data_IF_168823350899
#
_entry.id   IF_168823350899
#
_cell.length_a   1.000
_cell.length_b   1.000
_cell.length_c   1.000
_cell.angle_alpha   90.00
_cell.angle_beta   90.00
_cell.angle_gamma   90.00
#
_symmetry.space_group_name_H-M   'P 1'
#
loop_
_entity.id
_entity.type
_entity.pdbx_description
1 polymer ?
#
# COMPACT_ATOMS: atom_id res chain seq x y z
N UNK A 1 -10.95 25.12 -1.69
CA UNK A 1 -10.69 25.29 -3.88
C UNK A 1 -9.78 23.99 -3.76
N UNK A 2 -9.01 23.32 -3.35
CA UNK A 2 -8.05 21.96 -3.29
C UNK A 2 -8.87 21.02 -3.40
N UNK A 3 -10.19 21.02 -2.08
CA UNK A 3 -10.74 19.96 -2.17
C UNK A 3 -11.89 19.83 -3.07
N UNK A 4 -12.33 20.71 -3.83
CA UNK A 4 -13.23 20.72 -4.90
C UNK A 4 -12.83 20.08 -5.92
N UNK A 5 -11.28 19.88 -6.05
CA UNK A 5 -10.78 19.16 -7.26
C UNK A 5 -10.76 17.48 -7.07
N UNK A 6 -10.70 17.15 -5.93
CA UNK A 6 -11.31 15.52 -4.90
C UNK A 6 -12.35 15.17 -6.08
N UNK A 7 -13.43 16.18 -5.70
CA UNK A 7 -14.99 16.18 -5.40
C UNK A 7 -15.55 16.21 -6.90
N UNK A 8 -14.99 17.16 -7.75
CA UNK A 8 -15.43 17.15 -9.11
C UNK A 8 -15.42 15.97 -10.03
N UNK A 9 -17.09 15.87 -10.52
CA UNK A 9 -16.87 14.69 -11.45
C UNK A 9 -16.62 15.07 -12.89
N UNK A 10 -16.10 16.19 -13.43
CA UNK A 10 -15.43 15.87 -14.27
C UNK A 10 -15.08 17.74 -14.25
N UNK A 11 -13.47 18.02 -15.00
CA UNK A 11 -13.15 19.21 -15.42
C UNK A 11 -13.67 20.65 -15.61
N UNK A 12 -14.75 20.40 -15.96
CA UNK A 12 -16.01 21.26 -16.53
C UNK A 12 -16.63 22.18 -15.53
N UNK A 13 -16.73 21.29 -14.46
CA UNK A 13 -17.60 21.42 -13.23
C UNK A 13 -16.29 22.69 -12.59
N UNK A 14 -15.24 23.08 -12.82
CA UNK A 14 -14.17 23.75 -12.21
C UNK A 14 -13.82 24.74 -12.91
N UNK A 15 -14.98 25.08 -13.54
CA UNK A 15 -14.54 26.23 -14.53
C UNK A 15 -14.58 27.80 -14.19
N UNK A 16 -15.39 28.04 -13.26
CA UNK A 16 -14.96 29.23 -12.75
C UNK A 16 -14.85 29.00 -11.39
N UNK A 17 -13.57 29.87 -10.78
CA UNK A 17 -13.47 30.50 -9.27
C UNK A 17 -13.80 30.94 -8.70
N UNK A 18 -13.77 30.64 -7.55
CA UNK A 18 -15.27 31.95 -6.90
C UNK A 18 -14.07 32.86 -5.85
N UNK A 19 -14.58 33.41 -6.34
CA UNK A 19 -14.46 35.14 -6.24
C UNK A 19 -12.31 35.80 -7.15
N UNK A 20 -12.05 36.87 -6.77
CA UNK A 20 -11.41 37.74 -8.11
C UNK A 20 -10.05 37.30 -7.53
N UNK A 21 -9.77 37.03 -5.92
CA UNK A 21 -8.34 36.28 -5.60
C UNK A 21 -7.96 35.15 -5.82
N UNK A 22 -8.74 34.46 -6.57
CA UNK A 22 -8.37 32.82 -6.82
C UNK A 22 -8.57 33.16 -8.43
N UNK A 23 -8.69 33.76 -8.87
CA UNK A 23 -8.63 34.00 -10.81
C UNK A 23 -7.35 34.02 -10.66
N UNK A 24 -6.17 34.90 -9.86
CA UNK A 24 -4.59 34.73 -10.25
C UNK A 24 -4.44 33.74 -10.03
N UNK A 25 -4.46 33.14 -8.45
CA UNK A 25 -4.04 31.79 -8.46
C UNK A 25 -4.10 31.20 -9.36
N UNK A 26 -5.38 30.40 -9.73
CA UNK A 26 -5.97 29.77 -10.71
C UNK A 26 -5.05 29.68 -12.05
N UNK A 27 -4.60 30.72 -12.23
CA UNK A 27 -3.80 31.13 -14.00
C UNK A 27 -2.25 31.20 -13.69
N UNK A 28 -1.82 30.91 -12.40
CA UNK A 28 -0.16 31.18 -12.08
C UNK A 28 0.08 29.47 -12.12
N UNK A 29 -1.41 28.70 -11.31
CA UNK A 29 -1.17 27.09 -11.50
C UNK A 29 -1.15 26.75 -12.26
N UNK A 30 -2.35 26.92 -13.22
CA UNK A 30 -2.11 26.87 -14.67
C UNK A 30 -0.87 26.31 -15.60
N UNK A 31 -0.52 27.84 -15.26
CA UNK A 31 1.63 28.45 -16.17
C UNK A 31 2.03 27.05 -15.74
N UNK A 32 2.20 27.22 -14.01
CA UNK A 32 2.97 25.96 -13.45
C UNK A 32 2.89 24.61 -13.66
N UNK A 33 1.66 24.40 -13.53
CA UNK A 33 1.25 22.96 -14.02
C UNK A 33 1.26 22.49 -15.52
N UNK A 34 1.12 23.44 -16.10
CA UNK A 34 1.67 23.30 -17.71
C UNK A 34 3.18 23.19 -18.28
N UNK A 35 4.44 23.93 -17.82
CA UNK A 35 5.52 23.37 -17.65
C UNK A 35 6.11 22.29 -17.66
N UNK A 36 5.30 21.13 -16.80
CA UNK A 36 5.47 20.26 -16.17
C UNK A 36 5.12 18.86 -17.12
N UNK A 37 4.09 19.41 -18.41
CA UNK A 37 2.78 18.58 -19.41
C UNK A 37 4.02 18.03 -20.63
N UNK A 38 3.83 16.65 -20.44
CA UNK A 38 4.54 15.75 -21.41
C UNK A 38 4.14 14.95 -22.53
N UNK A 39 4.46 14.83 -23.60
CA UNK A 39 3.97 13.73 -24.40
C UNK A 39 2.64 13.65 -24.58
N UNK A 40 2.05 12.79 -25.21
CA UNK A 40 0.81 12.68 -25.57
C UNK A 40 -0.52 13.38 -24.15
N UNK A 41 -0.44 13.60 -23.32
CA UNK A 41 -1.16 13.83 -22.16
C UNK A 41 -0.91 15.60 -22.64
N UNK A 42 0.00 16.11 -22.90
CA UNK A 42 0.53 17.61 -23.38
C UNK A 42 -0.22 17.71 -25.00
N UNK A 43 -0.26 16.67 -25.70
CA UNK A 43 -1.05 16.86 -26.64
C UNK A 43 -2.76 17.23 -26.94
N UNK A 44 -3.19 15.89 -25.50
CA UNK A 44 -4.21 16.36 -25.08
C UNK A 44 -4.79 17.75 -24.79
N UNK A 45 -4.41 17.97 -23.87
CA UNK A 45 -4.81 19.38 -23.04
C UNK A 45 -4.43 20.70 -24.05
N UNK A 46 -3.46 20.45 -25.06
CA UNK A 46 -3.40 21.42 -26.08
C UNK A 46 -4.61 21.57 -26.76
N UNK A 47 -5.21 20.31 -27.14
CA UNK A 47 -5.89 20.16 -27.60
C UNK A 47 -7.47 21.00 -27.02
N UNK A 48 -7.68 20.57 -25.99
CA UNK A 48 -8.42 21.25 -25.30
C UNK A 48 -8.38 22.40 -25.09
N UNK A 49 -6.94 23.23 -24.40
CA UNK A 49 -7.00 24.70 -24.51
C UNK A 49 -7.25 25.22 -25.81
N UNK A 50 -7.32 24.90 -27.09
CA UNK A 50 -7.45 25.30 -28.53
C UNK A 50 -8.77 25.21 -28.42
N UNK A 51 -9.78 24.45 -28.53
CA UNK A 51 -10.83 24.43 -27.92
C UNK A 51 -11.92 25.52 -27.00
N UNK A 52 -10.91 25.61 -26.25
CA UNK A 52 -11.76 26.80 -25.40
C UNK A 52 -11.32 28.17 -25.62
N UNK A 53 -10.44 28.22 -26.24
CA UNK A 53 -9.87 29.72 -26.65
C UNK A 53 -10.81 30.24 -28.17
N UNK A 54 -10.95 29.19 -28.94
CA UNK A 54 -12.15 29.11 -29.80
C UNK A 54 -13.56 29.68 -29.27
N UNK A 55 -13.31 29.31 -27.71
CA UNK A 55 -14.95 30.11 -27.36
C UNK A 55 -14.64 31.33 -26.36
N UNK A 56 -13.60 31.68 -26.29
CA UNK A 56 -13.24 33.10 -25.70
C UNK A 56 -12.91 32.56 -24.19
N UNK A 57 -12.39 31.51 -23.55
CA UNK A 57 -12.15 30.58 -22.27
C UNK A 57 -10.79 30.15 -22.40
N UNK A 58 -10.38 30.25 -21.05
CA UNK A 58 -8.75 29.65 -20.17
C UNK A 58 -9.14 28.76 -19.99
N UNK A 59 -8.26 27.59 -19.95
CA UNK A 59 -8.00 26.49 -19.38
C UNK A 59 -7.07 26.94 -18.00
N UNK A 60 -8.41 26.88 -16.89
CA UNK A 60 -7.84 27.25 -15.33
C UNK A 60 -7.01 26.46 -14.91
N UNK A 61 -6.25 26.57 -13.51
CA UNK A 61 -5.02 25.99 -12.81
C UNK A 61 -5.88 24.44 -12.20
N UNK A 62 -7.32 24.68 -11.64
CA UNK A 62 -8.22 23.57 -11.28
C UNK A 62 -8.74 22.82 -12.30
N UNK A 63 -8.64 23.37 -13.44
CA UNK A 63 -9.43 22.01 -14.17
C UNK A 63 -8.03 21.24 -14.93
N UNK A 64 -6.77 22.06 -15.09
CA UNK A 64 -5.88 21.50 -15.31
C UNK A 64 -5.50 20.35 -14.28
N UNK A 65 -5.32 20.13 -13.02
CA UNK A 65 -4.93 20.00 -12.14
C UNK A 65 -5.80 18.62 -12.02
N UNK A 66 -7.14 19.05 -11.76
CA UNK A 66 -7.78 17.81 -11.78
C UNK A 66 -7.51 16.82 -13.29
N UNK A 67 -7.41 17.28 -14.34
CA UNK A 67 -7.29 16.54 -15.52
C UNK A 67 -6.09 15.13 -15.07
N UNK A 68 -5.04 15.49 -14.89
CA UNK A 68 -3.77 15.86 -14.15
C UNK A 68 -3.65 14.53 -13.57
N UNK A 69 -4.88 14.54 -12.53
CA UNK A 69 -5.25 13.69 -11.42
C UNK A 69 -5.95 12.65 -12.21
N UNK A 70 -6.83 13.17 -12.63
CA UNK A 70 -7.77 11.89 -13.34
C UNK A 70 -7.13 11.06 -14.76
N UNK A 71 -5.77 11.78 -15.29
CA UNK A 71 -4.91 10.73 -15.94
C UNK A 71 -4.27 10.06 -15.70
N UNK A 72 -3.69 10.05 -14.14
CA UNK A 72 -3.15 9.22 -13.30
C UNK A 72 -3.76 8.06 -12.46
N UNK A 73 -5.35 8.66 -12.36
CA UNK A 73 -5.72 7.72 -11.66
C UNK A 73 -6.18 6.42 -12.13
N UNK A 74 -5.65 5.34 -11.62
CA UNK A 74 -5.73 3.86 -11.46
C UNK A 74 -6.99 3.71 -11.77
N UNK A 75 -7.18 3.04 -12.53
CA UNK A 75 -8.37 1.98 -12.27
C UNK A 75 -8.45 0.93 -11.05
N UNK A 76 -9.68 0.66 -10.52
CA UNK A 76 -9.40 -0.16 -9.12
C UNK A 76 -9.03 -1.73 -10.05
N UNK A 77 -8.97 -1.81 -10.89
CA UNK A 77 -8.31 -3.38 -11.60
C UNK A 77 -6.79 -3.27 -11.56
N UNK A 78 -6.58 -1.59 -12.43
CA UNK A 78 -4.87 -1.93 -12.18
C UNK A 78 -4.46 -1.45 -10.83
N UNK A 79 -4.68 -1.19 -10.04
CA UNK A 79 -4.67 -0.98 -8.58
C UNK A 79 -4.61 -2.32 -7.93
N UNK A 80 -5.28 -2.65 -8.38
CA UNK A 80 -5.18 -4.17 -8.10
C UNK A 80 -4.51 -4.96 -8.15
N UNK A 81 -4.23 -5.07 -9.57
CA UNK A 81 -2.97 -5.74 -10.02
C UNK A 81 -1.80 -5.53 -9.65
N UNK A 82 -1.44 -4.12 -9.31
CA UNK A 82 -0.50 -3.10 -8.70
C UNK A 82 -0.11 -4.23 -7.33
N UNK A 83 -1.23 -4.19 -6.87
CA UNK A 83 -0.98 -5.11 -5.28
C UNK A 83 -0.55 -6.15 -5.28
N UNK A 84 -1.24 -6.97 -6.27
CA UNK A 84 -0.93 -8.36 -6.26
C UNK A 84 0.06 -8.71 -6.85
N UNK A 85 1.14 -7.77 -7.27
CA UNK A 85 2.11 -7.42 -7.85
C UNK A 85 3.48 -6.91 -6.80
N UNK A 86 2.67 -6.81 -5.83
CA UNK A 86 3.66 -6.21 -4.58
C UNK A 86 3.91 -7.18 -3.56
N UNK A 87 2.66 -8.10 -3.19
CA UNK A 87 2.30 -8.69 -2.46
C UNK A 87 2.85 -10.24 -2.96
N UNK A 88 2.93 -10.28 -4.49
CA UNK A 88 3.83 -11.55 -4.95
C UNK A 88 5.72 -11.34 -4.69
N UNK A 89 5.91 -9.97 -4.42
CA UNK A 89 7.42 -9.09 -4.70
C UNK A 89 7.68 -10.01 -3.52
N UNK A 90 7.08 -9.53 -2.27
CA UNK A 90 7.44 -10.29 -1.05
C UNK A 90 7.62 -11.27 -0.54
N UNK A 91 8.96 -11.60 -1.00
CA UNK A 91 9.81 -13.24 -0.99
C UNK A 91 9.94 -13.70 0.90
N UNK A 92 9.79 -14.65 1.10
CA UNK A 92 10.22 -15.42 2.42
C UNK A 92 11.86 -15.29 2.41
N UNK A 93 12.37 -14.80 3.05
CA UNK A 93 13.76 -15.13 3.28
C UNK A 93 14.17 -15.84 5.20
N UNK A 94 15.60 -16.02 5.02
CA UNK A 94 15.80 -16.54 6.63
C UNK A 94 15.34 -15.82 7.56
N UNK A 95 14.31 -14.42 7.73
CA UNK A 95 13.68 -13.96 8.78
C UNK A 95 12.86 -13.72 8.57
N UNK A 96 11.60 -14.69 9.27
CA UNK A 96 10.16 -14.35 10.10
C UNK A 96 9.97 -12.93 9.52
N UNK A 97 10.36 -12.12 11.04
CA UNK A 97 10.28 -10.95 11.39
C UNK A 97 10.47 -9.30 10.18
N UNK A 98 11.41 -9.78 9.67
CA UNK A 98 11.13 -8.94 8.03
C UNK A 98 10.56 -9.17 7.48
N UNK A 99 10.15 -10.30 7.08
CA UNK A 99 9.19 -10.85 6.26
C UNK A 99 7.66 -10.09 6.67
N UNK A 100 7.76 -10.22 8.19
CA UNK A 100 6.31 -10.19 8.27
C UNK A 100 6.12 -8.47 8.18
N UNK A 101 7.13 -7.70 8.50
CA UNK A 101 6.99 -6.33 8.51
C UNK A 101 7.47 -5.73 7.08
N UNK A 102 7.61 -6.71 5.86
CA UNK A 102 7.55 -6.33 4.69
C UNK A 102 6.25 -6.59 4.30
N UNK A 103 5.59 -7.64 4.38
CA UNK A 103 4.44 -8.26 4.41
C UNK A 103 3.25 -7.27 4.62
N UNK A 104 3.34 -6.55 6.03
CA UNK A 104 2.23 -5.88 6.66
C UNK A 104 2.49 -4.54 5.90
N UNK A 105 3.93 -3.80 5.78
CA UNK A 105 3.94 -2.74 4.97
C UNK A 105 3.18 -2.73 3.59
N UNK A 106 3.20 -3.45 3.12
CA UNK A 106 2.14 -4.01 1.36
C UNK A 106 1.01 -3.87 1.90
N UNK A 107 0.67 -4.59 2.63
CA UNK A 107 -0.72 -4.59 3.16
C UNK A 107 -1.58 -3.04 3.55
N UNK A 108 -0.71 -2.26 4.26
CA UNK A 108 -1.01 -0.63 4.54
C UNK A 108 -1.25 -0.21 3.48
N UNK A 109 -0.09 -0.34 2.52
CA UNK A 109 -0.18 0.36 1.19
C UNK A 109 -1.18 0.14 0.69
N UNK A 110 -2.53 -0.47 0.68
CA UNK A 110 -3.13 -1.23 -0.34
C UNK A 110 -4.65 -0.58 0.30
N UNK A 111 -5.35 0.24 -0.74
CA UNK A 111 -6.23 0.76 -1.01
C UNK A 111 -7.39 0.14 -1.23
N UNK A 112 -7.57 -0.86 -2.23
CA UNK A 112 -8.42 -2.01 -2.11
C UNK A 112 -7.39 -3.46 -1.63
N UNK A 113 -8.31 -4.03 -0.98
CA UNK A 113 -7.99 -4.86 0.10
C UNK A 113 -8.02 -6.23 -0.99
N UNK A 114 -7.01 -7.13 -0.84
CA UNK A 114 -7.75 -8.22 -1.83
C UNK A 114 -8.61 -9.76 -1.04
N UNK A 115 -9.44 -10.33 -1.09
CA UNK A 115 -10.35 -11.18 -0.44
C UNK A 115 -9.41 -11.68 0.13
N UNK A 116 -10.11 -12.31 1.45
CA UNK A 116 -9.43 -13.28 2.06
C UNK A 116 -8.17 -14.34 1.95
N UNK A 117 -9.16 -15.50 1.00
CA UNK A 117 -9.07 -16.02 0.38
C UNK A 117 -7.78 -16.43 -0.58
N UNK A 118 -7.21 -15.23 -0.66
CA UNK A 118 -6.12 -14.90 -1.72
C UNK A 118 -4.89 -14.29 -0.77
N UNK A 119 -5.30 -13.49 0.07
CA UNK A 119 -4.26 -13.52 0.96
C UNK A 119 -3.52 -14.59 1.61
N UNK A 120 -4.59 -15.44 2.02
CA UNK A 120 -4.40 -16.47 2.63
C UNK A 120 -3.18 -17.32 2.27
N UNK A 121 -3.74 -17.49 1.22
CA UNK A 121 -3.58 -18.42 -0.20
C UNK A 121 -1.84 -17.99 -0.23
N UNK A 122 -1.56 -16.59 -0.60
CA UNK A 122 0.20 -15.81 -0.74
C UNK A 122 0.60 -15.95 0.48
N UNK A 123 -0.35 -16.12 1.69
CA UNK A 123 0.76 -15.93 3.10
C UNK A 123 0.99 -17.04 2.79
N UNK A 124 0.46 -18.26 2.82
CA UNK A 124 0.51 -19.85 2.97
C UNK A 124 1.90 -19.90 2.10
N UNK A 125 1.55 -19.72 1.01
CA UNK A 125 2.56 -20.11 -0.29
C UNK A 125 4.10 -19.79 0.45
N UNK A 126 4.31 -18.25 0.99
CA UNK A 126 5.61 -17.94 1.55
C UNK A 126 6.31 -18.60 2.73
N UNK A 127 4.87 -18.87 3.94
CA UNK A 127 5.16 -19.42 4.75
C UNK A 127 6.06 -20.97 4.89
N UNK A 128 5.15 -21.63 3.45
CA UNK A 128 6.17 -23.14 3.55
C UNK A 128 7.35 -23.36 3.39
N UNK A 129 7.50 -22.03 2.68
CA UNK A 129 9.18 -21.80 2.90
C UNK A 129 10.21 -22.09 4.04
N UNK A 130 9.16 -21.39 4.73
CA UNK A 130 10.38 -21.06 6.38
C UNK A 130 10.49 -22.53 7.08
N UNK A 131 10.99 -23.41 6.98
CA UNK A 131 10.95 -24.53 7.72
C UNK A 131 10.90 -24.63 9.06
N UNK A 132 11.15 -23.89 10.46
CA UNK A 132 10.96 -23.63 11.66
C UNK A 132 9.12 -23.33 11.88
N UNK A 133 8.40 -23.54 10.54
CA UNK A 133 6.79 -23.05 10.98
C UNK A 133 6.35 -24.52 10.53
N UNK A 134 6.92 -25.20 10.16
CA UNK A 134 6.57 -26.44 9.14
C UNK A 134 5.28 -27.18 10.44
N UNK A 135 5.71 -27.52 11.74
CA UNK A 135 4.96 -28.14 12.77
C UNK A 135 3.55 -27.50 12.46
N UNK A 136 3.70 -26.01 13.03
CA UNK A 136 2.83 -25.28 13.22
C UNK A 136 1.64 -25.21 11.81
N UNK A 137 2.07 -25.25 10.87
CA UNK A 137 1.28 -25.20 9.61
C UNK A 137 0.77 -26.45 9.57
N UNK A 138 1.62 -27.56 9.77
CA UNK A 138 0.83 -28.66 9.08
C UNK A 138 -0.43 -28.78 10.40
N UNK A 139 -0.28 -28.27 11.38
CA UNK A 139 -1.43 -28.53 12.41
C UNK A 139 -2.86 -27.26 12.30
N UNK A 140 -1.84 -26.59 11.53
CA UNK A 140 -3.07 -25.74 10.62
C UNK A 140 -4.22 -26.55 9.54
N UNK A 141 -3.41 -27.38 8.32
CA UNK A 141 -3.38 -27.88 7.96
C UNK A 141 -4.46 -29.23 7.98
N UNK A 142 -4.13 -29.63 9.58
CA UNK A 142 -4.62 -30.84 9.75
C UNK A 142 -6.33 -30.27 10.39
N UNK A 143 -6.47 -29.36 10.74
CA UNK A 143 -7.94 -27.92 11.54
C UNK A 143 -8.49 -28.22 10.54
N UNK A 144 -8.17 -27.28 9.20
CA UNK A 144 -8.59 -27.60 8.19
C UNK A 144 -9.78 -28.59 7.32
N UNK A 145 -8.37 -29.65 7.27
CA UNK A 145 -8.78 -31.22 6.56
C UNK A 145 -10.10 -31.76 7.83
N UNK A 146 -9.99 -31.43 8.94
CA UNK A 146 -11.25 -32.08 10.17
C UNK A 146 -12.01 -31.30 9.86
N UNK A 147 -12.38 -30.05 8.93
CA UNK A 147 -13.12 -29.36 9.29
C UNK A 147 -13.71 -28.41 10.55
N UNK A 148 -12.96 -28.32 11.17
CA UNK A 148 -12.60 -27.58 12.82
C UNK A 148 -12.95 -26.15 12.39
N UNK A 149 -11.96 -26.01 11.51
CA UNK A 149 -11.85 -24.61 11.05
C UNK A 149 -11.73 -24.12 9.07
N UNK A 150 -12.67 -23.36 9.19
CA UNK A 150 -12.53 -22.87 7.13
C UNK A 150 -11.00 -22.63 7.05
N UNK A 151 -10.58 -22.10 6.19
CA UNK A 151 -9.55 -21.56 5.56
C UNK A 151 -9.48 -19.53 6.25
N UNK A 152 -8.69 -19.29 6.35
CA UNK A 152 -8.48 -17.78 6.70
C UNK A 152 -7.32 -17.51 6.86
N UNK A 153 -7.13 -15.91 6.37
CA UNK A 153 -6.10 -15.09 6.55
C UNK A 153 -5.69 -14.99 7.55
N UNK A 154 -6.95 -14.55 8.62
CA UNK A 154 -6.55 -13.57 9.78
C UNK A 154 -5.84 -15.12 11.03
N UNK A 155 -6.44 -16.10 10.41
CA UNK A 155 -6.10 -17.52 11.25
C UNK A 155 -4.52 -17.68 10.98
N UNK A 156 -4.52 -17.54 9.86
CA UNK A 156 -3.21 -18.02 9.43
C UNK A 156 -1.32 -17.41 9.34
N UNK A 157 -2.41 -15.71 10.07
CA UNK A 157 -2.11 -14.60 10.26
C UNK A 157 -0.99 -14.89 11.51
N UNK A 158 -2.10 -15.58 12.63
CA UNK A 158 -2.09 -15.53 14.22
C UNK A 158 -1.12 -17.00 14.07
N UNK A 159 -1.10 -17.92 13.43
CA UNK A 159 -0.09 -18.68 13.59
C UNK A 159 1.47 -18.04 13.58
N UNK A 160 1.40 -17.56 12.57
CA UNK A 160 2.93 -16.80 12.02
C UNK A 160 3.73 -15.67 13.27
N UNK A 161 2.78 -14.93 13.90
CA UNK A 161 2.61 -14.16 15.10
C UNK A 161 2.93 -14.35 16.16
N UNK A 162 2.51 -16.13 16.37
CA UNK A 162 2.32 -16.89 17.71
C UNK A 162 3.84 -17.37 17.77
N UNK A 163 4.19 -17.79 16.19
CA UNK A 163 5.84 -18.66 16.21
C UNK A 163 6.69 -17.19 16.45
N UNK A 164 6.90 -16.22 16.03
CA UNK A 164 7.88 -15.20 16.47
C UNK A 164 7.71 -14.63 17.78
N UNK A 165 6.58 -14.59 18.41
CA UNK A 165 6.44 -14.02 20.34
C UNK A 165 6.90 -14.98 20.45
N UNK A 166 6.65 -16.78 20.72
CA UNK A 166 7.43 -17.22 20.77
C UNK A 166 8.95 -17.95 20.98
N UNK A 167 9.72 -17.56 19.78
CA UNK A 167 11.20 -17.20 19.45
C UNK A 167 11.62 -15.97 20.21
N UNK A 168 10.65 -14.80 20.14
CA UNK A 168 11.16 -13.24 21.15
C UNK A 168 11.39 -13.60 22.65
N UNK A 169 10.16 -14.13 23.12
CA UNK A 169 10.41 -14.74 24.28
C UNK A 169 11.48 -15.79 25.02
N UNK A 170 11.42 -16.95 23.87
CA UNK A 170 13.04 -17.85 24.10
C UNK A 170 14.00 -16.97 24.02
N UNK A 171 14.38 -15.85 23.18
CA UNK A 171 15.73 -15.12 23.00
C UNK A 171 15.60 -14.50 24.11
N UNK A 172 15.04 -13.56 24.49
CA UNK A 172 15.05 -12.96 25.97
C UNK A 172 15.39 -13.77 26.96
N UNK A 173 14.64 -14.50 27.18
CA UNK A 173 15.30 -15.79 28.37
C UNK A 173 16.44 -16.68 28.52
N UNK A 174 16.69 -16.48 27.58
CA UNK A 174 18.19 -17.03 27.47
C UNK A 174 19.11 -16.27 27.87
N UNK A 175 19.12 -15.03 27.27
CA UNK A 175 19.98 -13.36 27.29
C UNK A 175 19.67 -13.18 29.14
N UNK A 176 18.78 -13.26 29.53
CA UNK A 176 18.81 -13.48 30.75
C UNK A 176 19.36 -14.56 32.14
N UNK A 177 19.20 -15.28 31.38
CA UNK A 177 20.27 -16.84 32.05
C UNK A 177 21.49 -16.69 31.71
N UNK A 178 21.84 -15.81 30.53
CA UNK A 178 23.61 -15.44 30.41
C UNK A 178 24.08 -14.75 31.41
N UNK A 179 23.63 -13.16 31.61
CA UNK A 179 23.50 -12.12 32.32
C UNK A 179 23.48 -12.87 33.41
N UNK A 180 22.51 -13.75 34.62
CA UNK A 180 22.72 -14.26 35.97
C UNK A 180 23.90 -15.13 35.86
N UNK A 181 24.12 -15.35 34.98
CA UNK A 181 25.84 -17.04 34.86
C UNK A 181 26.47 -16.02 35.07
N UNK A 182 26.85 -14.60 33.82
CA UNK A 182 27.96 -13.78 34.19
C UNK A 182 28.16 -12.94 35.90
N UNK A 183 27.48 -12.31 36.34
CA UNK A 183 27.57 -11.90 37.66
C UNK A 183 27.73 -12.90 38.50
N UNK A 184 27.18 -13.82 38.27
CA UNK A 184 27.42 -15.18 39.44
C UNK A 184 29.10 -15.45 39.55
N UNK A 185 30.02 -15.59 38.03
CA UNK A 185 31.63 -15.63 37.89
C UNK A 185 32.32 -14.26 38.13
N UNK A 186 31.72 -12.74 38.79
CA UNK A 186 32.11 -11.96 38.98
C UNK A 186 32.00 -11.53 40.69
N UNK A 187 31.31 -12.53 40.94
CA UNK A 187 31.20 -12.48 43.04
C UNK A 187 32.00 -13.47 43.55
N UNK A 188 32.69 -14.24 42.72
CA UNK A 188 32.86 -15.25 43.25
C UNK A 188 35.39 -14.81 43.31
N UNK A 189 35.71 -14.28 42.78
CA UNK A 189 36.85 -13.28 42.52
C UNK A 189 37.43 -11.99 43.99
#
# INVERSE_FOLDING_TARGET
>A
WFSEIETAKSWEELEEPKGSTWVTWDAKIAAGLSETLHGAFLDKVTNIEESLSKKGKMLGGRQLAWMILDNFKLTDAESQLLTFGNLMAVKMGDNLLNFQNEWDAVLIGIDIRPPDYILESLLLKQLLKYTPLKNALDRYGERIAERVHRRSYKKLYKVMDNHLRAKIAGGLHAFYHLLARGKARQGRA
#
